data_IF_324165967085
#
_entry.id   IF_324165967085
#
_cell.length_a   1.000
_cell.length_b   1.000
_cell.length_c   1.000
_cell.angle_alpha   90.00
_cell.angle_beta   90.00
_cell.angle_gamma   90.00
#
_symmetry.space_group_name_H-M   'P 1'
#
loop_
_entity.id
_entity.type
_entity.pdbx_description
1 polymer ?
#
# COMPACT_ATOMS: atom_id res chain seq x y z
N UNK A 1 11.15 -4.06 9.49
CA UNK A 1 9.98 -2.82 8.40
C UNK A 1 10.68 -2.65 7.06
N UNK A 2 11.50 -2.23 6.82
CA UNK A 2 12.34 -1.98 5.64
C UNK A 2 12.13 -3.17 4.65
N UNK A 3 13.09 -4.05 5.30
CA UNK A 3 12.80 -5.36 4.43
C UNK A 3 11.63 -5.96 4.34
N UNK A 4 10.47 -6.14 5.20
CA UNK A 4 9.17 -6.84 4.74
C UNK A 4 8.70 -5.89 4.40
N UNK A 5 8.70 -4.20 4.03
CA UNK A 5 8.21 -3.14 2.96
C UNK A 5 8.41 -3.18 1.73
N UNK A 6 9.71 -3.40 1.84
CA UNK A 6 10.45 -3.85 0.74
C UNK A 6 10.63 -4.32 -0.18
N UNK A 7 10.50 -5.82 0.34
CA UNK A 7 10.27 -6.92 -0.69
C UNK A 7 9.29 -8.03 -0.41
N UNK A 8 8.38 -7.23 0.30
CA UNK A 8 7.21 -8.06 0.83
C UNK A 8 6.83 -9.64 1.08
N UNK A 9 8.07 -9.40 2.45
CA UNK A 9 8.25 -10.73 2.92
C UNK A 9 6.79 -11.00 3.96
N UNK A 10 5.94 -11.98 3.67
CA UNK A 10 4.63 -12.05 4.53
C UNK A 10 5.36 -12.95 5.43
N UNK A 11 6.22 -13.73 6.25
CA UNK A 11 6.71 -14.08 7.21
C UNK A 11 7.45 -13.09 8.34
N UNK A 12 7.62 -12.36 7.99
CA UNK A 12 8.38 -11.41 8.74
C UNK A 12 7.17 -10.56 9.14
N UNK A 13 5.97 -9.75 8.44
CA UNK A 13 5.16 -9.22 8.38
C UNK A 13 4.31 -9.93 9.40
N UNK A 14 4.18 -11.53 9.65
CA UNK A 14 3.44 -12.06 10.72
C UNK A 14 3.88 -12.25 12.16
N UNK A 15 5.34 -11.87 11.74
CA UNK A 15 5.92 -12.18 13.42
C UNK A 15 6.05 -10.63 13.54
N UNK A 16 6.20 -9.32 12.79
CA UNK A 16 5.94 -8.02 13.76
C UNK A 16 4.66 -7.70 13.81
N UNK A 17 3.68 -8.64 13.39
CA UNK A 17 1.76 -8.06 14.17
C UNK A 17 1.57 -9.06 15.02
N UNK A 18 2.54 -9.92 15.34
CA UNK A 18 2.16 -10.93 16.66
C UNK A 18 3.20 -10.09 17.72
N UNK A 19 4.18 -9.45 17.47
CA UNK A 19 4.98 -8.67 18.70
C UNK A 19 3.86 -7.39 18.56
N UNK A 20 3.46 -6.74 17.95
CA UNK A 20 2.17 -5.49 17.77
C UNK A 20 1.20 -5.80 18.97
N UNK A 21 0.37 -7.09 18.37
CA UNK A 21 -0.24 -7.47 19.70
C UNK A 21 0.05 -7.72 21.06
N UNK A 22 1.04 -8.94 20.76
CA UNK A 22 1.63 -8.12 22.69
C UNK A 22 2.08 -7.39 22.94
N UNK A 23 2.75 -6.18 22.18
CA UNK A 23 2.76 -4.89 22.74
C UNK A 23 1.29 -4.24 23.27
N UNK A 24 0.22 -4.13 22.31
CA UNK A 24 -0.96 -4.36 22.55
C UNK A 24 -1.73 -4.62 24.00
N UNK A 25 -1.31 -5.59 24.26
CA UNK A 25 -1.53 -6.47 25.64
C UNK A 25 -2.58 -7.27 24.86
N UNK A 26 -2.72 -8.16 23.85
CA UNK A 26 -3.49 -8.97 22.93
C UNK A 26 -2.36 -10.57 22.71
N UNK A 27 -3.22 -11.49 22.40
CA UNK A 27 -2.65 -12.63 22.15
C UNK A 27 -2.17 -12.69 21.04
N UNK A 28 -0.57 -12.74 20.95
CA UNK A 28 0.05 -13.24 19.39
C UNK A 28 -0.55 -13.73 18.03
N UNK A 29 -1.32 -13.74 17.96
CA UNK A 29 -2.16 -14.87 17.11
C UNK A 29 -2.43 -13.99 15.84
N UNK A 30 -3.68 -14.37 14.89
CA UNK A 30 -3.86 -14.04 13.62
C UNK A 30 -5.05 -13.76 13.82
N UNK A 31 -5.85 -13.65 15.18
CA UNK A 31 -7.44 -13.42 15.88
C UNK A 31 -7.65 -11.86 16.15
N UNK A 32 -5.93 -11.66 16.73
CA UNK A 32 -5.81 -10.05 17.16
C UNK A 32 -5.78 -9.54 16.10
N UNK A 33 -5.21 -9.93 15.42
CA UNK A 33 -4.57 -9.21 13.94
C UNK A 33 -6.05 -7.99 13.88
N UNK A 34 -7.13 -8.20 13.38
CA UNK A 34 -8.07 -7.73 12.85
C UNK A 34 -8.63 -6.51 14.04
N UNK A 35 -9.05 -7.35 14.91
CA UNK A 35 -9.05 -5.87 16.38
C UNK A 35 -8.41 -5.21 16.51
N UNK A 36 -6.94 -5.78 16.24
CA UNK A 36 -5.52 -4.53 16.48
C UNK A 36 -5.83 -3.42 15.64
N UNK A 37 -5.94 -3.50 14.70
CA UNK A 37 -5.61 -3.04 13.17
C UNK A 37 -7.06 -2.24 13.01
N UNK A 38 -8.09 -2.71 13.76
CA UNK A 38 -9.09 -1.96 13.55
C UNK A 38 -9.20 -0.60 14.72
N UNK A 39 -8.95 -1.20 15.55
CA UNK A 39 -8.61 0.16 16.91
C UNK A 39 -7.70 1.12 16.45
N UNK A 40 -6.44 0.78 15.95
CA UNK A 40 -5.42 1.91 15.07
C UNK A 40 -5.99 2.22 14.32
N UNK A 41 -7.17 1.86 13.18
CA UNK A 41 -7.31 3.14 12.44
C UNK A 41 -8.43 3.95 13.00
N UNK A 42 -9.47 3.69 14.16
CA UNK A 42 -10.37 4.31 14.53
C UNK A 42 -9.75 5.05 15.02
N UNK A 43 -8.53 4.97 15.93
CA UNK A 43 -7.53 6.10 17.04
C UNK A 43 -6.97 7.24 15.60
N UNK A 44 -7.09 7.04 14.19
CA UNK A 44 -6.47 7.74 13.21
C UNK A 44 -7.76 8.34 12.50
N UNK A 45 -9.35 8.03 12.93
CA UNK A 45 -10.31 8.52 12.75
C UNK A 45 -10.86 8.05 11.12
N UNK A 46 -10.08 6.91 10.99
CA UNK A 46 -10.38 5.92 9.75
C UNK A 46 -11.88 5.25 9.40
N UNK A 47 -12.30 5.49 9.22
CA UNK A 47 -13.54 3.79 9.02
C UNK A 47 -13.12 2.75 8.94
N UNK A 48 -12.55 1.49 9.28
CA UNK A 48 -12.64 0.72 9.20
C UNK A 48 -14.02 -0.44 9.25
N UNK A 49 -15.14 -0.32 9.26
CA UNK A 49 -16.42 -0.87 8.98
C UNK A 49 -16.01 -2.29 8.47
N UNK A 50 -15.68 -2.15 7.29
CA UNK A 50 -15.30 -2.73 5.99
C UNK A 50 -14.07 -3.50 6.28
N UNK A 51 -13.08 -3.37 6.86
CA UNK A 51 -12.05 -4.23 6.73
C UNK A 51 -12.10 -5.67 7.40
N UNK A 52 -11.94 -6.60 6.81
CA UNK A 52 -11.87 -7.78 7.32
C UNK A 52 -10.57 -8.34 6.93
N UNK A 53 -9.47 -8.73 7.95
CA UNK A 53 -7.71 -9.22 8.13
C UNK A 53 -8.13 -10.77 8.85
N UNK A 54 -7.22 -11.61 8.26
CA UNK A 54 -7.27 -12.87 8.49
C UNK A 54 -5.79 -13.15 9.11
N UNK A 55 -4.73 -12.36 8.55
CA UNK A 55 -3.27 -12.69 8.28
C UNK A 55 -3.13 -10.88 8.51
N UNK A 56 -1.46 -10.70 8.26
CA UNK A 56 -1.33 -9.38 8.46
C UNK A 56 -0.59 -9.06 6.89
N UNK A 57 -0.13 -10.47 6.43
CA UNK A 57 0.87 -10.13 5.39
C UNK A 57 -0.23 -10.13 4.16
N UNK A 58 -0.98 -10.11 4.17
CA UNK A 58 -2.34 -9.68 2.85
C UNK A 58 -1.98 -11.27 2.44
N UNK A 59 -1.73 -12.02 2.51
CA UNK A 59 -1.49 -13.47 1.74
C UNK A 59 -3.24 -14.48 1.77
N UNK A 60 -3.81 -13.98 3.07
CA UNK A 60 -5.27 -14.57 2.71
C UNK A 60 -6.02 -14.11 2.23
N UNK A 61 -6.08 -14.81 1.06
CA UNK A 61 -7.24 -14.37 -0.01
C UNK A 61 -8.70 -13.92 0.91
N UNK A 62 -9.29 -14.11 1.98
CA UNK A 62 -10.42 -13.37 2.83
C UNK A 62 -10.26 -11.84 3.08
N UNK A 63 -8.62 -11.43 3.17
CA UNK A 63 -9.12 -9.91 3.72
C UNK A 63 -9.55 -9.33 2.90
N UNK A 64 -9.91 -8.27 3.34
CA UNK A 64 -10.91 -7.07 2.74
C UNK A 64 -10.45 -5.87 3.01
N UNK A 65 -10.07 -5.20 2.06
CA UNK A 65 -9.58 -3.42 2.21
C UNK A 65 -10.90 -2.66 1.41
N UNK A 66 -11.14 -1.43 1.59
CA UNK A 66 -11.39 -0.75 0.68
C UNK A 66 -10.23 0.68 -0.27
N UNK A 67 -10.64 0.82 -1.40
CA UNK A 67 -9.59 2.08 -1.37
C UNK A 67 -9.17 3.21 -1.06
N UNK A 68 -10.54 3.19 -0.20
CA UNK A 68 -10.94 4.68 0.61
C UNK A 68 -10.06 4.65 2.08
N UNK A 69 -9.87 3.72 2.49
CA UNK A 69 -9.30 3.28 4.10
C UNK A 69 -8.00 3.12 3.80
N UNK A 70 -7.51 2.82 2.48
CA UNK A 70 -6.12 2.51 2.21
C UNK A 70 -5.63 4.05 1.64
N UNK A 71 -5.85 4.82 1.29
CA UNK A 71 -6.29 6.07 0.89
C UNK A 71 -5.63 7.38 2.32
N UNK A 72 -6.85 7.24 2.82
CA UNK A 72 -6.67 7.50 4.23
C UNK A 72 -5.68 7.73 4.81
N UNK A 73 -5.39 6.27 5.14
CA UNK A 73 -4.39 6.05 6.12
C UNK A 73 -3.04 6.19 5.43
N UNK A 74 -2.86 6.29 3.94
CA UNK A 74 -1.98 7.04 2.57
C UNK A 74 -1.98 8.56 3.31
N UNK A 75 -3.01 9.15 3.51
CA UNK A 75 -2.80 10.56 3.38
C UNK A 75 -2.26 10.66 5.01
N UNK A 76 -2.29 10.22 5.82
CA UNK A 76 -1.88 10.34 7.67
C UNK A 76 -0.56 9.79 7.35
N UNK A 77 -0.01 8.96 7.03
CA UNK A 77 1.46 8.37 7.00
C UNK A 77 2.57 9.54 5.67
N UNK A 78 1.44 10.29 5.10
CA UNK A 78 1.97 11.37 3.72
C UNK A 78 2.04 12.37 4.84
N UNK A 79 1.45 12.89 6.37
CA UNK A 79 1.59 13.55 6.75
C UNK A 79 2.98 14.09 7.82
N UNK A 80 3.62 15.06 7.80
CA UNK A 80 4.82 15.36 8.75
C UNK A 80 4.61 15.40 9.69
N UNK A 81 5.55 15.28 10.86
CA UNK A 81 5.43 15.67 12.30
C UNK A 81 4.42 14.95 13.08
N UNK A 82 4.19 13.44 12.73
CA UNK A 82 3.51 12.62 13.31
C UNK A 82 4.22 10.78 13.59
N UNK A 83 3.35 10.13 14.21
CA UNK A 83 4.15 9.16 14.58
C UNK A 83 4.35 8.00 13.19
N UNK A 84 3.29 8.16 12.39
CA UNK A 84 3.60 7.49 11.14
C UNK A 84 4.29 8.03 10.17
N UNK A 85 4.52 9.00 10.28
CA UNK A 85 6.32 9.57 8.91
C UNK A 85 7.26 8.41 8.99
N UNK A 86 7.56 7.72 9.88
CA UNK A 86 8.48 7.21 9.63
C UNK A 86 7.54 6.27 8.34
N UNK A 87 6.89 5.55 8.54
CA UNK A 87 6.46 4.59 7.52
C UNK A 87 6.58 4.89 6.01
N UNK A 88 6.40 6.16 5.54
CA UNK A 88 6.65 6.57 4.34
C UNK A 88 8.44 6.09 4.44
N UNK A 89 9.38 6.33 4.83
CA UNK A 89 10.62 6.17 4.09
C UNK A 89 10.70 4.28 4.13
N UNK A 90 10.13 3.66 4.21
CA UNK A 90 10.00 2.36 4.42
C UNK A 90 9.47 1.54 3.25
N UNK A 91 8.70 2.70 2.41
CA UNK A 91 7.90 2.57 1.03
C UNK A 91 9.08 2.03 0.01
N UNK A 92 9.18 1.12 -0.81
CA UNK A 92 9.91 1.07 -1.91
C UNK A 92 9.68 2.15 -2.64
N UNK A 93 10.50 2.52 -3.92
CA UNK A 93 10.80 4.01 -4.54
C UNK A 93 10.65 2.92 -5.95
N UNK A 94 10.03 3.84 -6.62
CA UNK A 94 9.62 3.35 -8.14
C UNK A 94 10.91 3.48 -8.61
N UNK A 95 11.75 2.65 -9.38
CA UNK A 95 13.21 2.75 -9.87
C UNK A 95 14.39 2.51 -9.31
N UNK A 96 14.46 2.45 -8.16
CA UNK A 96 15.15 2.56 -7.09
C UNK A 96 15.45 1.45 -6.02
N UNK A 97 16.80 1.15 -6.46
CA UNK A 97 17.05 -0.43 -5.36
C UNK A 97 15.97 -1.60 -5.85
N UNK A 98 16.73 -2.84 -4.23
CA UNK A 98 16.14 -4.09 -4.45
C UNK A 98 14.96 -4.05 -4.65
N UNK A 99 13.97 -4.63 -4.61
CA UNK A 99 12.97 -5.32 -4.08
C UNK A 99 11.49 -5.15 -5.51
N UNK A 100 10.22 -4.67 -4.42
CA UNK A 100 9.02 -4.96 -5.55
C UNK A 100 8.93 -4.16 -6.70
N UNK A 101 9.19 -2.45 -6.42
CA UNK A 101 9.56 -1.70 -7.29
C UNK A 101 10.77 -0.61 -7.83
N UNK A 102 11.84 -1.75 -7.82
CA UNK A 102 12.93 -1.55 -8.26
C UNK A 102 13.07 -1.78 -9.95
N UNK A 103 12.69 -3.12 -10.40
CA UNK A 103 12.22 -3.18 -11.69
C UNK A 103 10.94 -2.23 -12.42
N UNK A 104 10.33 -1.50 -11.96
CA UNK A 104 9.01 -0.90 -12.18
C UNK A 104 9.37 0.42 -13.21
N UNK A 105 8.28 0.86 -13.56
CA UNK A 105 8.31 2.41 -14.04
C UNK A 105 9.28 2.59 -15.16
N UNK A 106 9.04 1.42 -16.50
CA UNK A 106 10.16 1.57 -16.93
C UNK A 106 9.76 1.64 -18.54
N UNK A 107 9.89 2.19 -19.96
CA UNK A 107 9.53 2.96 -20.79
C UNK A 107 8.65 4.18 -21.01
N UNK A 108 7.87 4.78 -21.33
CA UNK A 108 6.92 5.98 -20.93
C UNK A 108 7.12 6.44 -19.57
N UNK A 109 6.52 5.24 -18.62
CA UNK A 109 6.46 5.03 -17.12
C UNK A 109 7.52 5.79 -16.37
N UNK A 110 8.76 5.69 -17.04
CA UNK A 110 10.38 5.99 -16.55
C UNK A 110 10.10 6.96 -16.06
N UNK A 111 9.03 8.54 -16.28
CA UNK A 111 9.04 9.75 -15.94
C UNK A 111 9.25 10.03 -14.39
N UNK A 112 8.32 9.14 -14.28
CA UNK A 112 7.46 8.74 -12.36
C UNK A 112 8.89 7.92 -11.94
N UNK A 113 9.78 7.52 -12.38
CA UNK A 113 11.18 7.50 -10.98
C UNK A 113 11.26 7.74 -10.58
N UNK A 114 11.67 7.40 -9.04
CA UNK A 114 11.86 8.27 -7.58
C UNK A 114 10.71 8.99 -7.21
N UNK A 115 10.11 9.17 -8.31
CA UNK A 115 9.11 10.20 -7.20
C UNK A 115 7.60 9.53 -6.98
N UNK A 116 7.57 7.98 -7.23
CA UNK A 116 6.44 7.46 -7.03
C UNK A 116 6.84 6.27 -5.22
N UNK A 117 6.50 6.28 -4.44
CA UNK A 117 6.67 5.37 -3.76
C UNK A 117 5.24 4.83 -3.18
N UNK A 118 5.45 3.30 -3.44
CA UNK A 118 4.49 2.42 -2.80
C UNK A 118 4.81 0.89 -2.56
N UNK A 119 3.93 0.29 -1.91
CA UNK A 119 3.69 -0.89 -1.67
C UNK A 119 2.70 -1.76 -2.57
N UNK A 120 3.40 -2.75 -2.89
CA UNK A 120 2.54 -3.57 -4.32
C UNK A 120 2.03 -5.04 -3.27
N UNK A 121 0.88 -5.43 -3.96
CA UNK A 121 0.28 -6.67 -3.85
C UNK A 121 -0.06 -7.39 -4.98
N UNK A 122 0.28 -8.44 -5.22
CA UNK A 122 -0.06 -9.31 -6.12
C UNK A 122 -1.20 -10.94 -5.47
N UNK A 123 -1.84 -11.56 -5.66
CA UNK A 123 -2.24 -12.37 -5.84
C UNK A 123 -3.18 -13.27 -7.35
N UNK A 124 -3.37 -14.08 -7.45
CA UNK A 124 -4.06 -14.18 -8.48
C UNK A 124 -5.28 -14.01 -8.39
N UNK A 125 -6.11 -12.90 -9.54
CA UNK A 125 -6.85 -12.41 -10.00
C UNK A 125 -7.07 -10.86 -9.07
N UNK A 126 -5.76 -10.40 -8.60
CA UNK A 126 -5.79 -9.22 -7.71
C UNK A 126 -4.26 -8.72 -7.80
N UNK A 127 -4.22 -7.44 -8.07
CA UNK A 127 -3.03 -6.45 -8.07
C UNK A 127 -3.06 -4.93 -7.17
N UNK A 128 -2.51 -4.82 -6.58
CA UNK A 128 -2.77 -3.44 -6.43
C UNK A 128 -1.14 -2.88 -6.01
N UNK A 129 -1.65 -1.45 -5.75
CA UNK A 129 -0.19 -0.63 -5.85
C UNK A 129 -1.08 0.73 -5.07
N UNK A 130 -0.62 1.13 -3.80
CA UNK A 130 -0.42 2.12 -3.35
C UNK A 130 0.36 2.86 -2.37
N UNK A 131 0.53 4.20 -1.68
CA UNK A 131 1.20 4.77 -1.57
C UNK A 131 0.82 6.78 -1.53
N UNK A 132 2.52 7.29 -1.99
CA UNK A 132 2.64 8.53 -2.34
C UNK A 132 3.20 8.41 -3.28
N UNK A 133 3.13 10.31 -4.02
CA UNK A 133 3.50 10.85 -5.01
C UNK A 133 3.51 12.39 -4.67
N UNK A 134 4.95 12.57 -4.96
CA UNK A 134 5.60 13.67 -5.21
C UNK A 134 5.60 13.99 -6.81
N UNK A 135 4.19 14.69 -7.14
CA UNK A 135 4.00 14.95 -8.64
C UNK A 135 4.59 16.13 -9.26
N UNK A 136 4.59 16.08 -10.37
CA UNK A 136 5.23 17.31 -11.29
C UNK A 136 5.07 18.93 -11.21
N UNK A 137 3.85 18.74 -10.93
CA UNK A 137 3.49 20.45 -10.74
C UNK A 137 3.92 20.60 -9.16
N UNK A 138 4.66 19.75 -7.64
CA UNK A 138 4.80 19.85 -6.77
C UNK A 138 3.84 19.48 -6.04
N UNK A 139 2.61 18.99 -6.33
CA UNK A 139 1.97 18.58 -5.44
C UNK A 139 2.14 17.22 -4.64
N UNK A 140 1.18 16.81 -3.33
CA UNK A 140 2.10 15.37 -3.12
C UNK A 140 0.76 14.69 -2.82
N UNK A 141 0.20 13.76 -3.37
CA UNK A 141 -0.82 12.88 -3.95
C UNK A 141 -0.70 11.88 -2.42
N UNK A 142 -1.68 11.33 -2.01
CA UNK A 142 -1.61 10.15 -1.48
C UNK A 142 -2.54 8.88 -2.54
N UNK A 143 -2.27 7.84 -2.46
CA UNK A 143 -3.52 6.65 -3.05
C UNK A 143 -2.96 5.35 -3.18
N UNK A 144 -3.99 4.74 -4.10
CA UNK A 144 -4.54 3.40 -3.91
C UNK A 144 -5.11 2.70 -5.05
N UNK A 145 -4.21 1.85 -5.92
CA UNK A 145 -5.15 1.16 -7.20
C UNK A 145 -5.30 -0.52 -6.73
N UNK A 146 -6.45 -0.51 -6.89
CA UNK A 146 -6.62 -2.10 -6.59
C UNK A 146 -7.14 -2.76 -8.24
N UNK A 147 -6.80 -3.67 -8.79
CA UNK A 147 -7.34 -4.75 -9.99
C UNK A 147 -7.98 -5.78 -9.68
N UNK A 148 -8.85 -6.02 -9.94
CA UNK A 148 -9.49 -7.42 -9.45
C UNK A 148 -10.41 -8.16 -10.57
N UNK A 149 -10.15 -9.18 -11.16
CA UNK A 149 -10.77 -9.72 -12.09
C UNK A 149 -12.50 -10.00 -11.63
N UNK A 150 -12.86 -9.26 -12.57
CA UNK A 150 -14.31 -9.18 -13.05
C UNK A 150 -14.92 -9.19 -13.81
N UNK A 151 -15.75 -9.41 -14.79
CA UNK A 151 -17.05 -9.32 -15.47
C UNK A 151 -16.12 -10.19 -16.88
N UNK A 152 -15.26 -11.06 -16.45
CA UNK A 152 -14.59 -11.82 -17.75
C UNK A 152 -13.33 -11.04 -17.65
N UNK A 153 -13.08 -10.43 -17.32
CA UNK A 153 -11.47 -9.69 -17.67
C UNK A 153 -10.64 -10.51 -16.31
N UNK A 154 -9.67 -10.81 -16.36
CA UNK A 154 -8.66 -11.30 -15.78
C UNK A 154 -7.23 -10.75 -15.62
N UNK A 155 -7.34 -10.73 -14.03
CA UNK A 155 -6.27 -10.02 -13.41
C UNK A 155 -4.92 -10.70 -13.26
N UNK A 156 -3.61 -10.46 -13.79
CA UNK A 156 -2.45 -11.08 -13.88
C UNK A 156 -1.54 -10.23 -13.72
N UNK A 157 -0.38 -10.81 -13.66
CA UNK A 157 1.12 -10.62 -13.10
C UNK A 157 1.15 -8.82 -14.78
N UNK A 158 1.17 -9.79 -15.55
CA UNK A 158 1.12 -8.44 -16.79
C UNK A 158 0.46 -7.15 -16.54
N UNK A 159 -0.82 -6.87 -15.24
CA UNK A 159 -1.39 -5.90 -14.69
C UNK A 159 -0.82 -4.92 -14.23
N UNK A 160 0.64 -5.41 -13.70
CA UNK A 160 1.53 -4.84 -13.16
C UNK A 160 2.00 -3.24 -13.86
N UNK A 161 1.85 -3.24 -15.07
CA UNK A 161 2.40 -2.04 -15.73
C UNK A 161 1.05 -0.85 -15.92
N UNK A 162 0.10 -1.51 -15.59
CA UNK A 162 -1.19 -0.69 -15.78
C UNK A 162 -1.27 0.30 -14.87
N UNK A 163 -1.32 -0.35 -13.56
CA UNK A 163 -0.69 0.26 -12.43
C UNK A 163 0.22 1.53 -12.55
N UNK A 164 1.37 0.76 -12.70
CA UNK A 164 2.48 1.83 -13.03
C UNK A 164 2.28 2.67 -13.88
N UNK A 165 1.18 3.18 -14.63
CA UNK A 165 1.04 3.94 -16.12
C UNK A 165 -0.21 4.94 -15.27
N UNK A 166 -1.08 3.93 -14.29
CA UNK A 166 -1.81 5.10 -13.82
C UNK A 166 -1.52 6.03 -12.58
N UNK A 167 -0.08 5.58 -12.10
CA UNK A 167 0.32 6.01 -11.19
C UNK A 167 1.49 6.92 -11.66
N UNK A 168 1.96 6.94 -13.02
CA UNK A 168 2.49 7.99 -13.43
C UNK A 168 1.38 9.14 -14.06
N UNK A 169 0.51 8.38 -14.17
CA UNK A 169 -0.67 9.46 -14.40
C UNK A 169 -0.87 10.42 -13.41
N UNK A 170 -1.11 10.19 -12.53
CA UNK A 170 -0.99 10.78 -10.96
C UNK A 170 0.38 11.66 -10.90
N UNK A 171 1.47 11.40 -11.31
CA UNK A 171 2.32 12.21 -11.07
C UNK A 171 2.49 13.11 -11.98
N UNK A 172 2.40 12.80 -13.11
CA UNK A 172 1.77 14.10 -14.55
C UNK A 172 0.27 14.99 -14.22
N UNK A 173 -0.63 14.38 -13.89
CA UNK A 173 -1.53 15.14 -13.62
C UNK A 173 -1.20 16.25 -12.26
N UNK A 174 -0.66 15.74 -11.00
CA UNK A 174 -0.79 16.34 -10.10
C UNK A 174 -2.39 16.55 -9.57
N UNK A 175 -1.99 17.54 -8.70
CA UNK A 175 -3.15 18.77 -7.98
C UNK A 175 -4.43 18.61 -9.18
N UNK A 176 -3.99 18.32 -10.82
CA UNK A 176 -5.18 18.91 -11.03
C UNK A 176 -5.92 17.66 -11.86
N UNK A 177 -5.71 16.50 -11.37
CA UNK A 177 -6.32 15.16 -11.15
C UNK A 177 -7.40 15.63 -10.99
N UNK A 178 -8.65 15.91 -12.18
CA UNK A 178 -9.88 16.39 -11.99
C UNK A 178 -10.49 15.18 -11.65
N UNK A 179 -11.56 15.45 -10.20
CA UNK A 179 -12.71 14.84 -9.98
C UNK A 179 -13.35 16.38 -10.25
#
# INVERSE_FOLDING_TARGET
>A
MSHAIGISDNTETEFIARHAAKAAGLSPSFESIEPMVKSMLNNLGIDSSKLVMKDASGLAQANRVTPKMITELMVKVAQANTVLTPLESYLPVAGVGPGSMGGRFTGANAIARKFVRGKTGFIPGLYSLAGTVNAKDGSRLAYSIFARSADGKAVSWSTRGALDTVATRFYSCGAKLGL
#
